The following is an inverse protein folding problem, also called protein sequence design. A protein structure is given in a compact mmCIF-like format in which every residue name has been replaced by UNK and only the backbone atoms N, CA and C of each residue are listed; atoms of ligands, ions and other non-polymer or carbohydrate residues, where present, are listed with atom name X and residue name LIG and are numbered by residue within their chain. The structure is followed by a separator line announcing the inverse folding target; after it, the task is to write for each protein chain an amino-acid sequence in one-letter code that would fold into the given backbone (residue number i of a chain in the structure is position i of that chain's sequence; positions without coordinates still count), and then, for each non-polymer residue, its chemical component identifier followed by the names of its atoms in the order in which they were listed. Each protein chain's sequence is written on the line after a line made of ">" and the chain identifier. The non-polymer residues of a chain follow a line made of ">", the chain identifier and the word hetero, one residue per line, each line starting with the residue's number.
data_IF_834858624329
#
_entry.id   IF_834858624329
#
_cell.length_a   1.000
_cell.length_b   1.000
_cell.length_c   1.000
_cell.angle_alpha   90.00
_cell.angle_beta   90.00
_cell.angle_gamma   90.00
#
_symmetry.space_group_name_H-M   'P 1'
#
loop_
_entity.id
_entity.type
_entity.pdbx_description
1 polymer ?
#
# COMPACT_ATOMS: atom_id res chain seq x y z
N UNK A 1 19.56 29.14 8.81
CA UNK A 1 19.12 28.99 7.59
C UNK A 1 18.57 28.09 7.92
N UNK A 2 16.70 27.91 7.72
CA UNK A 2 15.93 26.94 7.86
C UNK A 2 15.85 26.06 6.66
N UNK A 3 16.06 25.29 6.71
CA UNK A 3 15.95 24.15 5.55
C UNK A 3 14.42 24.17 4.84
N UNK A 4 13.60 24.57 3.59
CA UNK A 4 12.46 24.67 3.20
C UNK A 4 12.44 23.01 3.43
N UNK A 5 11.45 22.55 4.34
CA UNK A 5 10.73 21.62 4.38
C UNK A 5 9.97 21.03 3.16
N UNK A 6 10.46 20.34 2.61
CA UNK A 6 10.13 19.51 1.13
C UNK A 6 8.75 19.65 0.68
N UNK A 7 8.38 19.74 -0.08
CA UNK A 7 6.97 19.93 -1.17
C UNK A 7 6.70 18.30 -0.90
N UNK A 8 7.50 17.03 -0.42
CA UNK A 8 7.01 15.91 -0.43
C UNK A 8 5.94 16.07 0.63
N UNK A 9 6.41 16.04 2.20
CA UNK A 9 5.31 15.76 3.13
C UNK A 9 3.85 16.06 2.87
N UNK A 10 3.70 17.13 2.57
CA UNK A 10 2.03 17.86 2.32
C UNK A 10 1.61 16.90 1.15
N UNK A 11 1.63 16.22 0.45
CA UNK A 11 1.59 15.25 -1.04
C UNK A 11 1.37 14.18 -0.71
N UNK A 12 2.15 13.50 0.87
CA UNK A 12 1.88 12.24 0.83
C UNK A 12 -0.04 11.83 1.67
N UNK A 13 0.18 12.85 2.50
CA UNK A 13 -1.14 13.20 3.76
C UNK A 13 -2.02 13.36 2.41
N UNK A 14 -2.24 14.01 1.66
CA UNK A 14 -3.51 14.56 0.70
C UNK A 14 -3.89 13.28 0.11
N UNK A 15 -2.55 12.72 -0.46
CA UNK A 15 -3.20 11.37 -1.25
C UNK A 15 -3.76 10.34 -0.69
N UNK A 16 -2.83 9.99 0.98
CA UNK A 16 -3.53 8.86 1.78
C UNK A 16 -5.26 9.51 2.32
N UNK A 17 -5.81 10.69 2.49
CA UNK A 17 -6.95 11.13 2.41
C UNK A 17 -7.76 10.84 1.35
N UNK A 18 -7.37 11.01 0.05
CA UNK A 18 -8.04 10.75 -1.57
C UNK A 18 -8.31 9.33 -1.51
N UNK A 19 -7.37 8.49 -1.03
CA UNK A 19 -7.29 7.12 -1.49
C UNK A 19 -8.19 6.30 -0.20
N UNK A 20 -8.31 7.48 1.26
CA UNK A 20 -9.88 7.05 2.25
C UNK A 20 -10.58 7.32 1.58
N UNK A 21 -10.57 8.58 0.88
CA UNK A 21 -12.35 9.34 0.90
C UNK A 21 -13.28 8.87 -0.18
N UNK A 22 -12.05 8.10 -1.35
CA UNK A 22 -12.70 7.36 -2.37
C UNK A 22 -13.91 6.18 -2.04
N UNK A 23 -15.31 6.39 -2.35
CA UNK A 23 -16.27 5.18 -1.98
C UNK A 23 -15.26 3.46 -3.06
N UNK A 24 -14.77 3.59 -3.78
CA UNK A 24 -14.06 2.40 -4.80
C UNK A 24 -13.24 1.79 -3.61
N UNK A 25 -12.17 2.55 -2.99
CA UNK A 25 -11.44 2.04 -2.03
C UNK A 25 -11.91 1.00 -1.41
N UNK A 26 -11.42 -0.26 -1.46
CA UNK A 26 -11.99 -1.40 -0.53
C UNK A 26 -12.25 -1.08 0.68
N UNK A 27 -13.20 -1.79 1.86
CA UNK A 27 -12.63 -1.61 3.45
C UNK A 27 -11.36 -2.06 3.76
N UNK A 28 -11.24 -3.41 3.36
CA UNK A 28 -9.78 -3.73 3.56
C UNK A 28 -8.47 -2.64 3.61
N UNK A 29 -8.51 -1.98 2.48
CA UNK A 29 -6.89 -1.46 2.23
C UNK A 29 -7.38 -0.05 2.69
N UNK A 30 -8.51 0.78 3.29
CA UNK A 30 -8.73 1.67 4.00
C UNK A 30 -8.66 1.36 5.01
N UNK A 31 -8.60 0.23 6.06
CA UNK A 31 -8.21 0.04 7.23
C UNK A 31 -7.18 -0.35 7.57
N UNK A 32 -6.53 -1.13 6.35
CA UNK A 32 -4.87 -1.11 6.44
C UNK A 32 -4.23 0.11 6.49
N UNK A 33 -4.62 0.92 5.46
CA UNK A 33 -4.26 2.45 5.65
C UNK A 33 -4.03 3.39 7.08
N UNK A 34 -5.44 3.29 7.59
CA UNK A 34 -5.61 3.99 8.63
C UNK A 34 -5.00 3.32 10.07
N UNK A 35 -5.01 1.96 9.73
CA UNK A 35 -3.80 0.88 10.84
C UNK A 35 -2.46 1.91 10.68
N UNK A 36 -2.26 1.53 9.48
CA UNK A 36 -0.52 1.70 9.44
C UNK A 36 -0.28 3.40 10.09
N UNK A 37 -0.97 4.75 9.48
CA UNK A 37 -1.25 6.12 9.83
C UNK A 37 -1.20 6.18 11.42
N UNK A 38 -1.33 4.89 12.77
CA UNK A 38 -1.61 4.68 13.74
C UNK A 38 -0.18 3.81 14.33
N UNK A 39 0.50 3.36 13.33
CA UNK A 39 2.00 2.76 14.10
C UNK A 39 3.66 3.98 13.54
N UNK A 40 4.53 2.78 14.04
CA UNK A 40 5.58 3.25 13.84
C UNK A 40 5.57 3.29 12.15
N UNK A 41 6.16 4.70 11.12
CA UNK A 41 6.24 4.60 9.58
C UNK A 41 7.19 3.53 9.17
N UNK A 42 8.90 2.82 9.81
CA UNK A 42 9.28 1.97 9.04
C UNK A 42 8.99 0.67 9.68
N UNK A 43 8.20 0.00 10.66
CA UNK A 43 7.08 -0.70 11.02
C UNK A 43 6.28 -0.93 9.78
N UNK A 44 5.33 0.09 9.68
CA UNK A 44 4.06 0.00 9.18
C UNK A 44 4.75 -0.37 7.28
N UNK A 45 5.80 0.39 6.65
CA UNK A 45 6.08 0.54 5.72
C UNK A 45 7.29 -1.13 5.21
N UNK A 46 7.78 -1.74 6.24
CA UNK A 46 8.02 -3.03 6.04
C UNK A 46 7.14 -4.36 6.08
N UNK A 47 6.18 -4.13 7.12
CA UNK A 47 4.60 -4.79 7.03
C UNK A 47 4.27 -4.71 5.24
N UNK A 48 3.92 -3.37 5.21
CA UNK A 48 2.83 -3.45 3.58
C UNK A 48 3.70 -4.26 2.23
N UNK A 49 5.01 -3.44 2.71
CA UNK A 49 6.21 -4.08 1.67
C UNK A 49 6.52 -6.24 1.88
N UNK A 50 5.90 -6.39 2.91
CA UNK A 50 5.94 -7.74 3.31
C UNK A 50 4.63 -8.66 2.57
N UNK A 51 3.33 -7.90 2.84
CA UNK A 51 2.25 -8.21 2.47
C UNK A 51 1.80 -8.22 0.36
N UNK A 52 2.48 -7.28 -0.29
CA UNK A 52 2.96 -7.03 -1.47
C UNK A 52 3.33 -7.75 -1.72
N UNK A 53 4.16 -8.34 -1.59
CA UNK A 53 5.50 -9.23 -2.38
C UNK A 53 4.48 -10.90 -1.79
N UNK A 54 3.75 -11.18 -0.45
CA UNK A 54 3.02 -12.20 -0.31
C UNK A 54 1.89 -12.45 -1.50
N UNK A 55 0.87 -11.48 -1.60
CA UNK A 55 0.07 -11.19 -2.62
C UNK A 55 0.84 -11.30 -3.93
N UNK A 56 1.49 -10.68 -4.70
CA UNK A 56 1.97 -10.97 -5.27
C UNK A 56 2.56 -12.29 -6.03
N UNK A 57 3.06 -13.19 -5.21
CA UNK A 57 3.58 -14.46 -4.78
C UNK A 57 2.17 -14.99 -4.94
N UNK A 58 1.31 -15.07 -4.36
CA UNK A 58 -0.12 -15.91 -4.59
C UNK A 58 -0.79 -16.05 -5.89
N UNK A 59 -0.65 -14.40 -6.03
CA UNK A 59 -1.12 -14.12 -7.56
C UNK A 59 -0.64 -14.98 -8.70
N UNK A 60 0.72 -14.82 -8.74
CA UNK A 60 1.59 -15.63 -9.89
C UNK A 60 1.28 -16.85 -9.71
N UNK A 61 0.96 -17.61 -8.21
CA UNK A 61 0.75 -19.00 -8.14
C UNK A 61 -0.45 -19.33 -8.73
N UNK A 62 -1.74 -18.61 -8.63
CA UNK A 62 -2.85 -18.90 -8.88
C UNK A 62 -2.70 -18.93 -10.68
N UNK A 63 -2.11 -17.81 -11.17
CA UNK A 63 -1.72 -17.62 -12.55
C UNK A 63 -1.53 -18.49 -13.28
N UNK A 64 -0.43 -19.23 -12.71
CA UNK A 64 0.40 -20.41 -13.03
C UNK A 64 -0.45 -21.39 -13.39
N UNK A 65 -1.09 -21.51 -12.57
CA UNK A 65 -2.14 -23.05 -12.38
C UNK A 65 -3.22 -22.72 -12.99
N UNK A 66 -3.70 -21.91 -13.35
CA UNK A 66 -5.15 -21.48 -14.09
C UNK A 66 -4.58 -21.38 -15.37
N UNK A 67 -3.43 -20.75 -15.81
CA UNK A 67 -2.87 -20.92 -17.52
C UNK A 67 -1.26 -21.14 -17.47
N UNK A 68 -1.74 -22.43 -17.40
CA UNK A 68 0.35 -23.44 -18.02
C UNK A 68 0.31 -23.07 -19.37
N UNK A 69 1.76 -22.35 -19.12
CA UNK A 69 2.24 -21.83 -20.61
C UNK A 69 2.60 -22.94 -21.18
N UNK A 70 1.68 -23.31 -22.25
CA UNK A 70 2.16 -24.60 -23.41
C UNK A 70 3.55 -24.36 -24.11
N UNK A 71 4.39 -24.80 -23.64
CA UNK A 71 5.79 -24.91 -23.58
C UNK A 71 5.73 -25.94 -25.14
#
# INVERSE_FOLDING_TARGET
>A
MAEPLGRHDVGDVAEVIAIIADPATSYWLRDAIVSACARDPFDAERDAMTLAALLTRRLDAIVARHFPSRR
#
